data_IF_821669375675
#
_entry.id   IF_821669375675
#
_cell.length_a   1.000
_cell.length_b   1.000
_cell.length_c   1.000
_cell.angle_alpha   90.00
_cell.angle_beta   90.00
_cell.angle_gamma   90.00
#
_symmetry.space_group_name_H-M   'P 1'
#
loop_
_entity.id
_entity.type
_entity.pdbx_description
1 polymer ?
#
# COMPACT_ATOMS: atom_id res chain seq x y z
N UNK A 1 18.87 -2.22 -9.16
CA UNK A 1 18.59 -0.90 -9.37
C UNK A 1 17.03 -0.69 -9.65
N UNK A 2 15.99 -1.10 -9.26
CA UNK A 2 14.69 -1.29 -9.36
C UNK A 2 13.92 -0.72 -10.42
N UNK A 3 14.19 -0.99 -11.90
CA UNK A 3 14.20 -0.06 -13.43
C UNK A 3 12.63 0.28 -13.82
N UNK A 4 11.38 -0.33 -12.95
CA UNK A 4 9.94 -0.61 -13.70
C UNK A 4 9.20 0.28 -13.16
N UNK A 5 9.12 0.96 -11.94
CA UNK A 5 8.71 2.42 -11.72
C UNK A 5 9.77 3.39 -11.28
N UNK A 6 9.25 5.04 -11.33
CA UNK A 6 10.58 5.74 -11.08
C UNK A 6 10.24 6.18 -9.43
N UNK A 7 8.85 5.75 -8.59
CA UNK A 7 8.43 5.65 -7.28
C UNK A 7 7.66 4.46 -7.12
N UNK A 8 7.55 3.91 -6.42
CA UNK A 8 6.93 3.12 -6.05
C UNK A 8 5.81 4.18 -5.05
N UNK A 9 4.62 4.38 -5.67
CA UNK A 9 3.74 5.89 -4.27
C UNK A 9 2.59 5.35 -3.65
N UNK A 10 2.20 4.09 -3.56
CA UNK A 10 1.67 3.04 -2.87
C UNK A 10 1.43 3.68 -1.23
N UNK A 11 0.69 3.95 -0.79
CA UNK A 11 0.37 3.54 0.61
C UNK A 11 -0.91 2.79 1.28
N UNK A 12 -0.41 1.24 1.05
CA UNK A 12 -1.51 1.05 1.05
C UNK A 12 -1.00 -0.75 2.12
N UNK A 13 -2.20 -1.18 2.87
CA UNK A 13 -2.18 -2.30 3.74
C UNK A 13 -3.47 -3.18 3.63
N UNK A 14 -3.28 -4.33 2.98
CA UNK A 14 -4.38 -5.43 2.94
C UNK A 14 -4.15 -6.16 4.16
N UNK A 15 -4.98 -6.75 4.66
CA UNK A 15 -5.32 -7.33 6.03
C UNK A 15 -6.52 -8.50 5.72
N UNK A 16 -5.51 -9.83 6.02
CA UNK A 16 -6.35 -11.16 6.43
C UNK A 16 -7.14 -11.29 4.88
N UNK A 17 -6.51 -10.55 3.53
CA UNK A 17 -7.08 -10.64 2.32
C UNK A 17 -8.31 -10.54 2.11
N UNK A 18 -8.96 -9.37 3.27
CA UNK A 18 -10.03 -9.04 3.07
C UNK A 18 -10.46 -7.65 3.97
N UNK A 19 -9.74 -7.04 4.01
CA UNK A 19 -10.22 -5.34 4.25
C UNK A 19 -8.47 -5.04 3.67
N UNK A 20 -8.85 -3.52 3.46
CA UNK A 20 -7.74 -2.75 2.65
C UNK A 20 -7.38 -1.36 3.61
N UNK A 21 -6.30 -0.57 3.99
CA UNK A 21 -6.65 0.84 3.94
C UNK A 21 -5.40 1.35 3.28
N UNK A 22 -6.17 2.21 2.67
CA UNK A 22 -5.61 3.07 1.71
C UNK A 22 -5.50 4.37 1.71
N UNK A 23 -5.15 5.06 1.27
CA UNK A 23 -4.96 6.96 1.03
C UNK A 23 -3.85 7.53 0.99
N UNK A 24 -3.94 9.33 0.91
CA UNK A 24 -2.60 9.57 1.39
C UNK A 24 -1.33 9.99 2.01
N UNK A 25 -1.99 8.96 3.43
CA UNK A 25 -1.42 8.94 4.61
C UNK A 25 -0.06 7.73 4.12
N UNK A 26 1.02 8.95 4.09
CA UNK A 26 2.35 7.69 4.19
C UNK A 26 2.81 7.20 5.17
N UNK A 27 3.48 6.13 5.75
CA UNK A 27 3.92 5.57 6.97
C UNK A 27 5.63 6.62 7.85
N UNK A 28 4.72 7.39 7.69
CA UNK A 28 6.18 8.59 8.41
C UNK A 28 5.27 9.46 9.59
N UNK A 29 6.20 10.07 10.67
CA UNK A 29 6.12 10.88 11.43
C UNK A 29 5.20 12.03 11.08
N UNK A 30 5.47 12.54 9.94
CA UNK A 30 5.24 14.07 9.45
C UNK A 30 3.49 13.87 8.54
N UNK A 31 3.25 12.44 8.20
CA UNK A 31 1.60 12.29 7.88
C UNK A 31 0.96 12.10 9.28
N UNK A 32 1.68 11.80 9.93
CA UNK A 32 1.23 11.37 11.86
C UNK A 32 0.40 13.07 11.96
N UNK A 33 1.74 13.63 11.89
CA UNK A 33 1.71 15.27 13.05
C UNK A 33 1.59 16.47 12.34
N UNK A 34 1.99 16.58 10.85
CA UNK A 34 2.24 17.48 10.55
C UNK A 34 0.96 18.18 9.00
N UNK A 35 1.25 16.76 8.39
CA UNK A 35 0.26 16.96 6.93
C UNK A 35 -0.64 16.58 7.64
N UNK A 36 -1.85 17.05 6.77
CA UNK A 36 -3.08 16.87 5.96
C UNK A 36 -3.25 15.76 5.38
N UNK A 37 -3.44 14.55 5.80
CA UNK A 37 -3.47 12.92 5.56
C UNK A 37 -4.94 12.53 5.36
N UNK A 38 -5.38 11.99 4.51
CA UNK A 38 -6.61 10.80 4.87
C UNK A 38 -6.07 9.68 4.48
N UNK A 39 -6.79 8.91 5.42
CA UNK A 39 -6.53 7.68 5.59
C UNK A 39 -7.73 6.91 5.73
N UNK A 40 -8.17 5.70 4.94
CA UNK A 40 -9.42 4.93 5.11
C UNK A 40 -9.20 3.44 4.99
N UNK A 41 -9.80 3.10 5.91
CA UNK A 41 -10.41 1.35 5.81
C UNK A 41 -11.55 1.19 5.40
N UNK A 42 -11.31 -0.37 4.29
CA UNK A 42 -12.53 -0.85 3.77
C UNK A 42 -12.47 -2.27 4.59
N UNK A 43 -13.24 -2.36 5.21
CA UNK A 43 -13.57 -3.51 6.16
C UNK A 43 -14.40 -5.13 6.10
N UNK A 44 -13.47 -5.81 5.72
CA UNK A 44 -14.71 -7.27 5.61
C UNK A 44 -14.93 -7.13 3.83
N UNK A 45 -14.26 -6.96 2.84
CA UNK A 45 -14.57 -6.39 1.93
C UNK A 45 -13.62 -7.32 0.51
N UNK A 46 -13.38 -8.89 0.84
CA UNK A 46 -12.52 -9.24 0.08
C UNK A 46 -12.16 -9.33 -1.39
N UNK A 47 -13.76 -9.05 -2.42
CA UNK A 47 -13.82 -8.57 -3.63
C UNK A 47 -12.79 -7.41 -3.86
N UNK A 48 -12.52 -6.38 -3.35
CA UNK A 48 -11.90 -5.40 -3.42
C UNK A 48 -10.31 -5.40 -2.77
N UNK A 49 -9.90 -6.76 -1.68
CA UNK A 49 -9.00 -7.07 -1.05
C UNK A 49 -8.09 -7.61 -1.91
N UNK A 50 -9.30 -8.23 -3.42
CA UNK A 50 -7.99 -9.31 -4.23
C UNK A 50 -7.37 -8.71 -5.15
N UNK A 51 -7.88 -7.76 -6.15
CA UNK A 51 -6.81 -7.24 -6.81
C UNK A 51 -5.75 -5.89 -6.20
N UNK A 52 -6.15 -5.52 -5.14
CA UNK A 52 -5.05 -4.85 -4.40
C UNK A 52 -4.03 -6.06 -4.08
N UNK A 53 -4.08 -7.26 -3.59
CA UNK A 53 -2.89 -8.78 -3.33
C UNK A 53 -2.49 -8.77 -4.89
N UNK A 54 -3.06 -9.03 -5.96
CA UNK A 54 -2.74 -9.13 -7.05
C UNK A 54 -1.74 -8.20 -7.97
N UNK A 55 -2.34 -6.92 -7.37
CA UNK A 55 -1.31 -5.83 -7.58
C UNK A 55 0.10 -5.25 -6.36
N UNK A 56 -0.30 -6.28 -5.19
CA UNK A 56 1.02 -6.09 -4.25
C UNK A 56 1.66 -6.82 -4.45
N UNK A 57 1.03 -8.23 -5.06
CA UNK A 57 2.48 -9.58 -5.65
C UNK A 57 3.13 -9.37 -6.68
N UNK A 58 2.34 -8.39 -8.09
CA UNK A 58 3.38 -7.72 -9.13
C UNK A 58 4.82 -6.71 -8.55
N UNK A 59 4.42 -6.31 -7.87
CA UNK A 59 5.94 -5.39 -6.96
C UNK A 59 6.52 -5.40 -6.51
N UNK A 60 6.13 -6.55 -5.63
CA UNK A 60 6.96 -7.46 -4.46
C UNK A 60 7.82 -8.56 -5.35
N UNK A 61 7.61 -9.52 -6.69
CA UNK A 61 8.22 -10.18 -7.28
C UNK A 61 9.10 -9.65 -8.00
N UNK A 62 8.68 -8.26 -8.48
CA UNK A 62 9.94 -7.15 -8.89
C UNK A 62 10.56 -6.78 -7.66
N UNK A 63 10.85 -6.65 -7.06
CA UNK A 63 11.78 -5.77 -5.66
C UNK A 63 12.68 -6.64 -5.50
N UNK A 64 14.04 -5.97 -4.83
CA UNK A 64 15.03 -6.62 -4.89
C UNK A 64 15.23 -6.96 -3.14
N UNK A 65 15.25 -7.94 -2.45
CA UNK A 65 15.64 -8.53 -0.94
C UNK A 65 16.27 -7.10 -0.35
N UNK A 66 15.98 -6.52 0.95
CA UNK A 66 16.85 -5.48 1.20
C UNK A 66 17.87 -5.76 1.86
N UNK A 67 19.46 -5.25 1.75
CA UNK A 67 20.62 -5.32 2.26
C UNK A 67 21.06 -4.95 3.53
#
# INVERSE_FOLDING_TARGET
MDSDFPIQHDKVMIIDERSVQTGSFNYTKAAESKNSENAVVIWNMPQLAKPYLEHWEDRWNRGEDYK
#
